data_IF_000486125590
#
_entry.id   IF_000486125590
#
_cell.length_a   1.000
_cell.length_b   1.000
_cell.length_c   1.000
_cell.angle_alpha   90.00
_cell.angle_beta   90.00
_cell.angle_gamma   90.00
#
_symmetry.space_group_name_H-M   'P 1'
#
loop_
_entity.id
_entity.type
_entity.pdbx_description
1 polymer ?
#
# COMPACT_ATOMS: atom_id res chain seq x y z
N UNK A 1 2.78 47.99 37.26
CA UNK A 1 1.19 48.30 37.42
C UNK A 1 0.49 47.89 36.43
N UNK A 2 -0.47 47.29 36.28
CA UNK A 2 -0.94 46.57 35.48
C UNK A 2 -0.32 45.03 34.31
N UNK A 3 -1.07 43.79 34.30
CA UNK A 3 -1.58 42.73 34.85
C UNK A 3 -0.42 41.73 34.43
N UNK A 4 -0.94 40.41 34.97
CA UNK A 4 -0.90 38.95 34.93
C UNK A 4 -2.51 38.68 33.61
N UNK A 5 -1.53 37.13 33.18
CA UNK A 5 -2.24 36.44 31.99
C UNK A 5 -3.29 35.58 32.95
N UNK A 6 -4.47 35.33 32.13
CA UNK A 6 -5.49 34.25 32.44
C UNK A 6 -4.74 33.08 31.93
N UNK A 7 -4.72 31.71 32.70
CA UNK A 7 -4.36 30.86 32.81
C UNK A 7 -5.95 30.05 31.59
N UNK A 8 -5.60 28.98 31.09
CA UNK A 8 -5.75 28.03 30.13
C UNK A 8 -7.20 27.66 31.00
N UNK A 9 -8.29 27.19 30.50
CA UNK A 9 -9.16 26.48 30.62
C UNK A 9 -9.48 25.04 29.95
N UNK A 10 -9.36 24.38 30.57
CA UNK A 10 -9.42 22.59 30.15
C UNK A 10 -11.07 22.45 29.82
N UNK A 11 -11.53 22.03 28.58
CA UNK A 11 -12.67 21.53 28.25
C UNK A 11 -12.48 19.94 28.25
N UNK A 12 -13.12 19.46 29.52
CA UNK A 12 -13.79 17.99 29.23
C UNK A 12 -15.34 18.12 28.47
N UNK A 13 -15.56 17.58 27.40
CA UNK A 13 -16.65 17.15 26.45
C UNK A 13 -17.68 16.12 27.16
N UNK A 14 -18.64 16.56 28.11
CA UNK A 14 -19.70 15.51 28.67
C UNK A 14 -20.72 15.93 27.72
N UNK A 15 -20.81 14.33 27.20
CA UNK A 15 -22.29 14.24 26.63
C UNK A 15 -23.31 13.88 27.57
N UNK A 16 -24.71 14.20 27.71
CA UNK A 16 -25.54 13.82 28.40
C UNK A 16 -26.48 12.36 27.60
N UNK A 17 -26.12 11.47 28.54
CA UNK A 17 -27.08 10.54 28.30
C UNK A 17 -28.65 10.53 28.44
N UNK A 18 -29.54 10.61 27.25
CA UNK A 18 -31.13 10.24 27.50
C UNK A 18 -31.83 9.28 28.13
N UNK A 19 -32.81 9.65 28.86
CA UNK A 19 -33.09 8.75 30.12
C UNK A 19 -34.27 7.70 29.66
N UNK A 20 -34.06 6.66 30.18
CA UNK A 20 -35.03 5.93 30.40
C UNK A 20 -35.73 6.04 31.45
N UNK A 21 -37.25 6.09 31.31
CA UNK A 21 -38.50 6.16 32.32
C UNK A 21 -39.11 5.02 32.46
N UNK A 22 -39.16 4.07 33.58
CA UNK A 22 -40.19 2.99 33.59
C UNK A 22 -41.82 3.29 34.39
N UNK A 23 -42.63 3.15 33.67
CA UNK A 23 -44.17 3.85 34.34
C UNK A 23 -44.95 2.47 34.97
N UNK A 24 -45.10 2.72 36.25
CA UNK A 24 -45.29 1.54 36.80
C UNK A 24 -47.22 1.33 37.02
N UNK A 25 -47.51 0.51 36.98
CA UNK A 25 -48.82 -0.23 37.24
C UNK A 25 -48.94 -1.53 38.34
N UNK A 26 -49.10 -0.28 39.23
CA UNK A 26 -49.69 -1.52 40.15
C UNK A 26 -51.25 -2.60 40.15
N UNK A 27 -50.67 -3.69 40.19
CA UNK A 27 -52.12 -4.32 40.68
C UNK A 27 -51.63 -5.48 41.35
N UNK A 28 -52.47 -5.58 42.87
CA UNK A 28 -51.91 -6.54 43.68
C UNK A 28 -53.70 -7.31 44.08
N UNK A 29 -53.22 -8.81 43.85
CA UNK A 29 -54.27 -9.67 44.69
C UNK A 29 -53.63 -11.05 44.81
N UNK A 30 -54.09 -11.59 45.95
CA UNK A 30 -54.03 -12.41 46.93
C UNK A 30 -53.99 -14.19 46.33
N UNK A 31 -53.17 -14.98 47.08
CA UNK A 31 -53.95 -16.45 47.12
C UNK A 31 -53.39 -17.61 47.04
N UNK A 32 -52.44 -17.99 47.83
CA UNK A 32 -51.62 -19.29 48.72
C UNK A 32 -51.23 -20.58 47.56
N UNK A 33 -50.36 -21.42 48.27
CA UNK A 33 -49.77 -22.35 47.73
C UNK A 33 -50.47 -24.21 47.24
N UNK A 34 -49.46 -24.16 46.20
CA UNK A 34 -49.35 -26.01 46.14
C UNK A 34 -50.36 -27.09 46.02
N UNK A 35 -50.01 -28.64 45.20
CA UNK A 35 -49.53 -29.54 45.55
C UNK A 35 -48.53 -29.75 44.21
N UNK A 36 -47.47 -30.64 44.34
CA UNK A 36 -47.29 -31.80 43.28
C UNK A 36 -47.75 -32.92 43.22
N UNK A 37 -47.38 -33.33 41.54
CA UNK A 37 -47.66 -34.66 41.08
C UNK A 37 -46.40 -34.35 40.04
N UNK A 38 -45.89 -35.77 39.51
CA UNK A 38 -44.83 -36.11 38.72
C UNK A 38 -45.41 -36.81 37.45
N UNK A 39 -44.22 -37.19 36.19
CA UNK A 39 -44.25 -37.77 34.98
C UNK A 39 -45.18 -37.73 33.71
N UNK A 40 -44.36 -37.62 33.33
CA UNK A 40 -43.62 -38.38 31.63
C UNK A 40 -42.89 -37.88 30.61
N UNK A 41 -41.74 -37.80 30.44
CA UNK A 41 -41.42 -36.94 29.00
C UNK A 41 -41.50 -38.20 28.29
N UNK A 42 -41.98 -37.49 26.96
CA UNK A 42 -41.89 -37.94 25.82
C UNK A 42 -40.35 -37.75 24.94
N UNK A 43 -39.83 -38.96 24.54
CA UNK A 43 -38.77 -38.31 23.82
C UNK A 43 -39.19 -38.11 21.98
N UNK A 44 -39.04 -37.11 21.39
CA UNK A 44 -39.69 -36.92 19.87
C UNK A 44 -38.39 -37.26 19.30
N UNK A 45 -38.20 -38.28 17.99
CA UNK A 45 -37.60 -38.84 16.81
C UNK A 45 -36.75 -37.63 16.07
N UNK A 46 -35.85 -37.52 16.27
CA UNK A 46 -35.10 -36.74 15.77
C UNK A 46 -34.39 -37.01 14.39
N UNK A 47 -35.62 -36.65 13.21
CA UNK A 47 -35.49 -36.12 11.81
C UNK A 47 -34.63 -35.37 11.65
N UNK A 48 -33.01 -35.39 11.92
CA UNK A 48 -32.07 -34.43 11.93
C UNK A 48 -30.86 -34.96 10.71
N UNK A 49 -30.48 -36.58 11.08
CA UNK A 49 -30.10 -36.89 9.65
C UNK A 49 -29.63 -37.83 8.72
N UNK A 50 -30.83 -37.56 8.14
CA UNK A 50 -31.07 -37.29 6.68
C UNK A 50 -30.61 -36.38 5.67
N UNK A 51 -31.12 -35.01 6.60
CA UNK A 51 -30.65 -33.54 5.84
C UNK A 51 -29.18 -33.29 5.80
N UNK A 52 -28.93 -33.76 7.15
CA UNK A 52 -27.17 -33.55 7.36
C UNK A 52 -25.96 -34.60 6.20
N UNK A 53 -26.59 -35.48 5.64
CA UNK A 53 -26.65 -36.51 4.74
C UNK A 53 -26.36 -36.12 3.37
N UNK A 54 -27.71 -35.04 3.28
CA UNK A 54 -27.02 -34.93 1.84
C UNK A 54 -26.33 -33.66 1.35
N UNK A 55 -26.37 -32.81 2.79
CA UNK A 55 -25.93 -31.62 2.61
C UNK A 55 -24.56 -32.04 2.54
N UNK A 56 -23.88 -33.40 3.17
CA UNK A 56 -22.32 -33.29 3.39
C UNK A 56 -21.87 -33.87 1.78
N UNK A 57 -23.12 -34.92 1.14
CA UNK A 57 -23.03 -35.49 -0.53
C UNK A 57 -23.10 -34.03 -1.59
N UNK A 58 -23.53 -33.27 -1.07
CA UNK A 58 -23.44 -31.51 -1.74
C UNK A 58 -22.16 -30.87 -2.08
N UNK A 59 -21.70 -30.90 -0.62
CA UNK A 59 -20.33 -30.65 -0.23
C UNK A 59 -19.22 -31.26 -1.07
N UNK A 60 -19.52 -32.69 -0.74
CA UNK A 60 -18.46 -33.52 -1.52
C UNK A 60 -18.16 -33.45 -3.11
N UNK A 61 -19.73 -33.18 -4.09
CA UNK A 61 -19.69 -32.96 -5.25
C UNK A 61 -18.94 -31.69 -5.49
N UNK A 62 -18.97 -30.49 -4.28
CA UNK A 62 -18.59 -28.97 -4.57
C UNK A 62 -17.03 -29.06 -4.72
N UNK A 63 -16.55 -29.71 -3.55
CA UNK A 63 -15.43 -30.36 -3.60
C UNK A 63 -14.35 -30.90 -4.92
N UNK A 64 -15.41 -31.93 -5.15
CA UNK A 64 -15.22 -32.62 -6.49
C UNK A 64 -14.90 -31.51 -7.67
N UNK A 65 -16.06 -31.01 -7.96
CA UNK A 65 -15.88 -29.74 -9.26
C UNK A 65 -14.61 -28.71 -8.81
N UNK A 66 -14.49 -28.26 -7.40
CA UNK A 66 -13.26 -27.70 -7.27
C UNK A 66 -11.89 -28.04 -7.73
N UNK A 67 -11.50 -29.41 -7.47
CA UNK A 67 -10.56 -29.74 -7.73
C UNK A 67 -10.20 -30.69 -9.17
N UNK A 68 -11.29 -30.92 -9.65
CA UNK A 68 -11.44 -30.85 -11.24
C UNK A 68 -10.54 -29.56 -12.11
N UNK A 69 -11.49 -27.97 -11.76
CA UNK A 69 -11.50 -26.93 -12.24
C UNK A 69 -9.67 -26.38 -11.72
N UNK A 70 -9.43 -26.59 -10.38
CA UNK A 70 -8.18 -26.01 -9.92
C UNK A 70 -6.58 -26.80 -10.35
N UNK A 71 -6.76 -28.51 -10.05
CA UNK A 71 -5.73 -29.37 -10.48
C UNK A 71 -4.93 -28.74 -12.07
N UNK A 72 -6.01 -28.69 -12.80
CA UNK A 72 -5.45 -28.32 -14.48
C UNK A 72 -4.73 -26.67 -14.46
N UNK A 73 -5.32 -26.14 -13.96
CA UNK A 73 -4.61 -24.87 -14.09
C UNK A 73 -3.46 -24.84 -12.90
N UNK A 74 -3.42 -25.56 -11.92
CA UNK A 74 -2.06 -25.93 -11.16
C UNK A 74 -0.90 -25.64 -11.88
N UNK A 75 -1.40 -27.12 -12.64
CA UNK A 75 -0.22 -28.07 -13.58
C UNK A 75 0.30 -27.52 -14.60
N UNK A 76 -0.76 -26.43 -15.42
CA UNK A 76 -0.67 -25.26 -16.33
C UNK A 76 0.51 -23.96 -15.65
N UNK A 77 0.49 -23.44 -15.21
CA UNK A 77 0.94 -22.69 -14.47
C UNK A 77 2.62 -22.89 -13.42
N UNK A 78 2.98 -24.15 -12.95
CA UNK A 78 3.65 -24.33 -12.06
C UNK A 78 4.47 -25.29 -12.99
N UNK A 79 5.50 -26.06 -13.92
CA UNK A 79 6.03 -26.66 -14.56
C UNK A 79 6.79 -26.18 -15.80
N UNK A 80 7.58 -25.06 -15.54
CA UNK A 80 9.00 -25.06 -16.33
C UNK A 80 9.83 -25.92 -15.70
N UNK A 81 10.44 -26.91 -16.60
CA UNK A 81 11.12 -28.09 -17.17
C UNK A 81 12.50 -28.42 -16.10
N UNK A 82 12.88 -29.18 -15.31
CA UNK A 82 14.35 -29.37 -15.48
C UNK A 82 14.57 -30.77 -16.36
N UNK A 83 15.05 -30.80 -17.77
CA UNK A 83 15.73 -31.97 -18.08
C UNK A 83 17.30 -31.77 -18.10
N UNK A 84 17.94 -32.45 -17.16
CA UNK A 84 19.21 -32.78 -17.20
C UNK A 84 18.87 -34.19 -18.42
N UNK A 85 19.81 -34.11 -19.57
CA UNK A 85 20.71 -35.48 -20.42
C UNK A 85 21.56 -35.29 -20.45
N UNK A 86 22.46 -36.75 -20.51
CA UNK A 86 23.75 -36.98 -19.84
C UNK A 86 23.46 -38.36 -21.40
N UNK A 87 25.11 -38.12 -21.98
CA UNK A 87 25.32 -39.10 -22.73
C UNK A 87 26.68 -39.20 -23.47
N UNK A 88 27.91 -38.73 -23.32
CA UNK A 88 28.79 -40.17 -23.88
C UNK A 88 29.65 -39.35 -25.18
N UNK A 89 30.73 -39.90 -25.14
CA UNK A 89 31.93 -39.00 -25.64
C UNK A 89 32.05 -40.00 -26.95
N UNK A 90 33.10 -38.86 -27.67
CA UNK A 90 33.55 -39.58 -29.27
C UNK A 90 34.34 -38.01 -30.05
N UNK A 91 35.65 -37.85 -30.16
CA UNK A 91 36.11 -37.86 -31.31
C UNK A 91 36.17 -37.04 -32.45
N UNK A 92 36.77 -35.98 -32.31
CA UNK A 92 38.03 -35.32 -32.89
C UNK A 92 37.74 -34.94 -34.72
N UNK A 93 37.49 -33.74 -35.13
CA UNK A 93 38.72 -33.02 -36.01
C UNK A 93 38.58 -31.96 -36.34
N UNK A 94 40.01 -31.42 -36.22
CA UNK A 94 40.22 -29.68 -36.79
C UNK A 94 39.74 -28.81 -37.89
N UNK A 95 39.64 -27.52 -37.49
CA UNK A 95 40.05 -26.59 -38.20
C UNK A 95 39.74 -24.79 -37.30
N UNK A 96 41.38 -24.30 -37.48
CA UNK A 96 41.73 -23.19 -37.34
C UNK A 96 40.88 -22.16 -37.33
N UNK A 97 40.93 -21.23 -36.96
CA UNK A 97 40.53 -19.77 -37.23
C UNK A 97 40.53 -18.73 -35.71
N UNK A 98 41.44 -18.23 -35.96
CA UNK A 98 42.00 -16.88 -35.20
C UNK A 98 40.74 -15.69 -34.40
N UNK A 99 40.74 -15.71 -33.51
CA UNK A 99 41.34 -14.35 -32.73
C UNK A 99 39.94 -13.00 -32.51
N UNK A 100 39.73 -13.33 -31.13
CA UNK A 100 39.47 -11.61 -30.46
C UNK A 100 39.19 -12.21 -29.01
N UNK A 101 40.12 -11.39 -27.94
CA UNK A 101 39.80 -12.39 -26.59
C UNK A 101 38.54 -10.90 -26.03
N UNK A 102 37.50 -11.67 -25.53
CA UNK A 102 36.27 -11.38 -25.26
C UNK A 102 36.57 -10.59 -23.92
N UNK A 103 36.68 -9.40 -23.76
CA UNK A 103 36.71 -8.43 -22.02
C UNK A 103 35.93 -9.12 -21.27
N UNK A 104 35.08 -9.45 -20.16
CA UNK A 104 33.78 -9.27 -19.81
C UNK A 104 33.29 -8.12 -19.65
N UNK A 105 32.06 -8.11 -19.94
CA UNK A 105 31.27 -7.77 -19.82
C UNK A 105 30.62 -7.77 -18.17
N UNK A 106 30.68 -6.33 -17.71
CA UNK A 106 30.40 -6.43 -16.44
C UNK A 106 28.61 -7.01 -16.49
N UNK A 107 28.59 -7.83 -16.03
CA UNK A 107 27.55 -8.91 -15.57
C UNK A 107 26.45 -7.98 -14.57
N UNK A 108 25.84 -7.04 -14.84
CA UNK A 108 24.70 -6.26 -14.53
C UNK A 108 24.09 -6.84 -13.04
N UNK A 109 24.65 -5.98 -12.25
CA UNK A 109 24.14 -6.56 -11.29
C UNK A 109 22.80 -6.55 -11.12
N UNK A 110 21.54 -6.95 -10.84
CA UNK A 110 20.04 -7.31 -11.05
C UNK A 110 19.86 -6.88 -10.20
N UNK A 111 19.45 -5.46 -10.75
CA UNK A 111 18.50 -4.28 -9.76
C UNK A 111 17.23 -4.94 -9.43
N UNK A 112 16.94 -5.08 -8.04
CA UNK A 112 15.65 -5.52 -7.86
C UNK A 112 14.56 -4.70 -8.11
N UNK A 113 13.60 -5.21 -9.35
CA UNK A 113 11.95 -4.41 -10.12
C UNK A 113 11.20 -4.83 -8.92
N UNK A 114 11.47 -5.23 -8.14
CA UNK A 114 10.29 -4.82 -7.13
C UNK A 114 10.38 -5.26 -5.59
N UNK A 115 9.61 -4.43 -4.34
CA UNK A 115 10.33 -4.56 -2.92
C UNK A 115 8.90 -4.17 -2.23
N UNK A 116 8.62 -4.92 -0.82
CA UNK A 116 8.20 -4.08 0.34
C UNK A 116 8.97 -4.14 1.23
N UNK A 117 8.28 -3.77 2.54
CA UNK A 117 8.89 -3.14 3.86
C UNK A 117 10.42 -3.76 3.67
N UNK A 118 11.23 -3.07 4.19
CA UNK A 118 13.02 -3.44 4.36
C UNK A 118 13.66 -3.91 3.30
N UNK A 119 12.87 -3.56 1.52
CA UNK A 119 13.64 -3.90 0.90
C UNK A 119 14.66 -2.63 0.14
N UNK A 120 15.55 -2.85 -0.37
CA UNK A 120 16.55 -1.94 -1.08
C UNK A 120 15.95 -1.37 -2.25
N UNK A 121 16.10 -0.06 -2.34
CA UNK A 121 15.32 0.73 -4.09
C UNK A 121 16.87 1.57 -4.13
N UNK A 122 17.29 1.18 -5.53
CA UNK A 122 19.00 1.81 -5.96
C UNK A 122 18.14 2.94 -6.97
N UNK A 123 18.37 4.37 -6.77
CA UNK A 123 17.83 5.16 -7.22
C UNK A 123 18.78 5.39 -8.67
N UNK A 124 18.62 5.86 -9.76
CA UNK A 124 19.08 6.84 -10.87
C UNK A 124 20.51 7.34 -10.93
N UNK A 125 21.07 7.96 -9.75
CA UNK A 125 22.02 8.50 -9.81
C UNK A 125 23.05 7.27 -8.73
N UNK A 126 22.36 5.66 -8.52
CA UNK A 126 23.11 4.51 -7.96
C UNK A 126 23.31 4.97 -6.39
N UNK A 127 22.76 5.76 -5.61
CA UNK A 127 22.28 5.83 -4.30
C UNK A 127 21.63 4.86 -4.16
N UNK A 128 21.54 4.34 -2.55
CA UNK A 128 20.51 3.52 -2.50
C UNK A 128 20.18 3.66 -1.28
N UNK A 129 18.70 3.20 -0.83
CA UNK A 129 17.85 3.46 0.20
C UNK A 129 16.90 2.48 1.09
N UNK A 130 16.72 2.60 2.27
CA UNK A 130 16.03 1.04 2.47
C UNK A 130 14.68 1.70 2.84
N UNK A 131 13.51 0.78 1.88
CA UNK A 131 12.35 1.40 1.48
C UNK A 131 11.56 0.71 3.00
N UNK A 132 10.92 1.77 3.78
CA UNK A 132 10.30 1.32 5.14
C UNK A 132 8.57 2.08 5.25
N UNK A 133 7.74 0.52 5.06
CA UNK A 133 6.18 1.02 5.00
C UNK A 133 5.66 -0.59 5.40
N UNK A 134 5.12 -0.47 6.88
CA UNK A 134 5.07 -1.16 7.49
C UNK A 134 3.38 -1.50 6.81
N UNK A 135 2.63 -0.73 6.17
CA UNK A 135 1.69 -0.90 5.79
C UNK A 135 1.00 -1.95 4.60
N UNK A 136 1.84 -3.08 4.19
CA UNK A 136 1.88 -3.72 3.25
C UNK A 136 1.88 -3.16 1.57
N UNK A 137 2.82 -1.87 1.98
CA UNK A 137 2.70 -1.35 0.32
C UNK A 137 3.89 -2.15 -0.09
N UNK A 138 4.12 -1.84 -1.47
CA UNK A 138 5.20 -2.41 -2.04
C UNK A 138 5.84 -2.05 -3.53
N UNK A 139 6.62 -1.21 -3.86
CA UNK A 139 7.20 -0.53 -4.94
C UNK A 139 7.70 -2.04 -6.53
N UNK A 140 7.45 -1.05 -7.25
CA UNK A 140 7.52 -2.03 -8.79
C UNK A 140 8.51 -0.82 -9.47
N UNK A 141 9.81 -1.00 -10.13
CA UNK A 141 10.77 -0.74 -10.69
C UNK A 141 11.18 -1.72 -11.80
N UNK A 142 10.20 -1.70 -13.11
CA UNK A 142 10.57 -2.44 -14.40
C UNK A 142 10.99 -1.69 -15.66
N UNK A 143 12.69 -1.54 -15.82
CA UNK A 143 13.03 -1.35 -17.26
C UNK A 143 12.49 -1.57 -18.59
N UNK A 144 11.80 -2.90 -18.77
CA UNK A 144 11.13 -3.56 -19.82
C UNK A 144 9.54 -2.99 -19.82
N UNK A 145 8.70 -2.97 -18.36
CA UNK A 145 7.47 -2.77 -18.48
C UNK A 145 7.50 -1.28 -16.73
N UNK A 146 7.52 0.08 -17.73
CA UNK A 146 7.81 1.24 -16.97
C UNK A 146 6.49 1.55 -16.69
N UNK A 147 5.27 1.15 -16.96
CA UNK A 147 3.98 1.63 -17.26
C UNK A 147 3.23 0.22 -16.35
N UNK A 148 3.88 -0.04 -15.64
CA UNK A 148 3.44 -1.09 -15.04
C UNK A 148 2.63 -0.74 -13.43
N UNK A 149 1.66 -0.37 -13.41
CA UNK A 149 0.00 0.12 -12.61
C UNK A 149 -0.01 -0.94 -11.12
N UNK A 150 0.89 -1.68 -10.83
CA UNK A 150 0.61 -3.02 -10.20
C UNK A 150 1.18 -2.38 -8.96
N UNK A 151 1.94 -1.46 -8.41
CA UNK A 151 2.20 -0.82 -7.31
C UNK A 151 1.33 -0.41 -6.41
N UNK A 152 1.12 -0.44 -4.86
CA UNK A 152 0.25 0.20 -4.03
C UNK A 152 0.92 0.57 -2.83
N UNK A 153 0.87 1.73 -2.25
CA UNK A 153 1.06 2.42 -0.88
C UNK A 153 1.13 1.42 0.34
N UNK A 154 -0.39 0.90 0.56
CA UNK A 154 -0.27 -0.27 1.53
C UNK A 154 -1.61 -0.81 1.02
N UNK A 155 -1.92 -1.38 2.05
CA UNK A 155 -2.82 -3.25 1.88
C UNK A 155 -4.58 -2.51 1.67
N UNK A 156 -4.80 -0.69 1.69
CA UNK A 156 -6.31 -0.59 1.54
C UNK A 156 -6.29 0.57 0.58
N UNK A 157 -5.24 0.85 0.09
CA UNK A 157 -5.41 1.54 -0.85
C UNK A 157 -5.13 0.54 -2.53
N UNK A 158 -6.38 0.80 -3.38
CA UNK A 158 -6.00 0.10 -4.53
C UNK A 158 -4.98 0.57 -5.64
N UNK A 159 -4.40 -0.60 -5.92
CA UNK A 159 -3.29 -0.08 -7.42
C UNK A 159 -3.88 0.60 -8.54
N UNK A 160 -2.95 1.49 -9.17
CA UNK A 160 -2.83 1.89 -10.15
C UNK A 160 -4.28 0.94 -11.64
N UNK A 161 -3.88 0.24 -11.61
CA UNK A 161 -4.27 -1.04 -12.26
C UNK A 161 -6.03 -1.70 -12.20
N UNK A 162 -6.65 -0.79 -10.74
CA UNK A 162 -7.86 -1.07 -10.50
C UNK A 162 -8.75 0.28 -10.39
N UNK A 163 -9.96 0.21 -10.67
CA UNK A 163 -11.05 1.23 -10.71
C UNK A 163 -10.83 1.63 -9.07
N UNK A 164 -11.14 3.23 -9.00
CA UNK A 164 -11.45 3.44 -7.79
C UNK A 164 -12.52 3.57 -7.73
N UNK A 165 -13.01 2.98 -6.23
CA UNK A 165 -15.10 3.21 -6.00
C UNK A 165 -14.83 4.54 -5.16
N UNK A 166 -15.26 5.59 -5.71
CA UNK A 166 -15.66 6.87 -4.59
C UNK A 166 -16.49 6.27 -3.85
N UNK A 167 -16.49 6.88 -2.57
CA UNK A 167 -17.13 7.02 -1.20
C UNK A 167 -17.05 5.87 -0.16
N UNK A 168 -16.07 4.85 -1.07
CA UNK A 168 -16.11 3.58 -0.15
C UNK A 168 -14.33 3.74 -0.16
N UNK A 169 -13.44 3.85 -1.56
CA UNK A 169 -11.98 3.78 -1.29
C UNK A 169 -11.56 5.67 -0.69
N UNK A 170 -10.90 5.48 0.53
CA UNK A 170 -10.37 6.77 1.34
C UNK A 170 -9.09 7.00 0.79
N UNK A 171 -9.02 8.19 0.41
CA UNK A 171 -7.69 9.50 0.02
C UNK A 171 -6.95 9.62 1.48
N UNK A 172 -5.78 8.86 1.71
CA UNK A 172 -5.20 10.10 2.45
C UNK A 172 -3.63 10.08 2.07
N UNK A 173 -3.54 11.72 1.66
CA UNK A 173 -2.63 12.07 1.28
C UNK A 173 -2.54 13.76 1.36
N UNK A 174 -0.59 13.77 1.03
CA UNK A 174 -0.44 15.21 0.72
C UNK A 174 -0.53 16.10 -0.11
N UNK A 175 -0.03 17.10 -0.33
CA UNK A 175 0.10 18.20 -1.57
C UNK A 175 1.92 18.02 -1.65
N UNK A 176 2.14 17.81 -2.46
CA UNK A 176 3.70 18.04 -2.71
C UNK A 176 3.56 19.99 -2.90
N UNK A 177 3.22 20.79 -2.23
CA UNK A 177 3.36 22.41 -2.57
C UNK A 177 4.58 23.08 -2.81
N UNK A 178 4.83 24.43 -3.16
CA UNK A 178 6.34 24.54 -3.16
C UNK A 178 7.03 24.11 -4.40
N UNK A 179 6.59 22.87 -4.68
CA UNK A 179 7.74 22.13 -5.94
C UNK A 179 7.50 22.62 -7.53
N UNK A 180 6.49 22.50 -7.76
CA UNK A 180 6.05 23.06 -9.53
C UNK A 180 5.46 24.38 -9.14
N UNK A 181 5.44 24.93 -8.13
CA UNK A 181 4.76 26.32 -8.08
C UNK A 181 5.34 27.11 -7.08
N UNK A 182 6.15 27.72 -6.75
CA UNK A 182 6.71 28.25 -5.61
C UNK A 182 6.47 29.47 -4.94
N UNK A 183 6.38 29.21 -3.56
CA UNK A 183 5.60 29.92 -2.84
C UNK A 183 6.31 30.19 -2.02
N UNK A 184 6.40 31.43 -1.56
CA UNK A 184 7.59 32.35 -0.60
C UNK A 184 7.67 31.95 0.95
N UNK A 185 6.45 31.25 1.53
CA UNK A 185 6.39 30.42 2.91
C UNK A 185 6.87 29.75 3.10
N UNK A 186 6.72 28.66 1.66
CA UNK A 186 7.17 26.95 1.31
C UNK A 186 8.95 27.09 0.71
N UNK A 187 9.61 27.98 0.30
CA UNK A 187 10.75 27.98 -0.05
C UNK A 187 11.27 29.34 -0.17
N UNK A 188 11.26 29.57 1.49
CA UNK A 188 11.88 30.86 1.56
C UNK A 188 12.89 32.08 1.19
N UNK A 189 14.06 30.68 0.73
CA UNK A 189 15.81 30.98 0.68
C UNK A 189 15.57 31.82 -0.81
N UNK A 190 14.66 30.64 -1.84
CA UNK A 190 14.98 31.19 -3.53
C UNK A 190 14.51 32.66 -3.24
N UNK A 191 13.47 33.10 -2.90
CA UNK A 191 13.23 34.52 -2.64
C UNK A 191 13.73 35.17 -1.92
N UNK A 192 14.59 34.71 -1.31
CA UNK A 192 15.63 35.85 0.07
C UNK A 192 16.75 36.48 -0.91
N UNK A 193 17.58 35.72 -1.89
CA UNK A 193 17.98 36.17 -2.98
C UNK A 193 17.72 37.14 -3.88
N UNK A 194 16.23 37.00 -4.27
CA UNK A 194 16.00 38.41 -5.17
C UNK A 194 14.49 39.17 -3.66
N UNK A 195 15.40 40.14 -3.01
CA UNK A 195 14.32 40.86 -2.11
C UNK A 195 13.59 41.71 -3.01
N UNK A 196 11.81 41.65 -3.13
CA UNK A 196 11.32 42.31 -4.24
C UNK A 196 10.27 41.49 -5.08
N UNK A 197 11.12 40.23 -5.57
CA UNK A 197 10.25 38.96 -5.59
C UNK A 197 9.03 38.81 -4.83
N UNK A 198 7.61 39.03 -5.39
CA UNK A 198 6.46 38.36 -4.35
C UNK A 198 5.84 37.37 -4.24
N UNK A 199 6.19 36.77 -5.77
CA UNK A 199 5.42 35.90 -6.50
C UNK A 199 6.44 34.76 -7.44
N UNK A 200 6.60 34.02 -7.68
CA UNK A 200 7.11 33.45 -8.79
C UNK A 200 7.01 33.70 -9.99
N UNK A 201 5.93 34.69 -10.68
CA UNK A 201 6.75 35.36 -12.18
C UNK A 201 7.55 36.36 -11.69
N UNK A 202 7.57 36.77 -10.87
CA UNK A 202 8.62 38.60 -10.65
C UNK A 202 9.68 37.84 -10.15
N UNK A 203 9.73 36.64 -9.33
CA UNK A 203 11.50 35.20 -8.77
C UNK A 203 12.02 35.52 -10.18
N UNK A 204 11.20 34.79 -11.35
CA UNK A 204 11.83 34.14 -12.65
C UNK A 204 12.17 35.80 -13.68
N UNK A 205 11.96 36.46 -13.50
CA UNK A 205 12.00 38.04 -13.74
C UNK A 205 13.46 38.06 -13.52
N UNK A 206 13.44 38.14 -11.80
CA UNK A 206 14.75 38.32 -11.31
C UNK A 206 16.38 37.51 -11.61
N UNK A 207 15.38 36.51 -11.81
CA UNK A 207 16.54 35.52 -12.12
C UNK A 207 16.70 35.50 -13.55
N UNK A 208 16.17 35.73 -14.50
CA UNK A 208 16.50 35.99 -16.07
C UNK A 208 17.19 36.70 -16.03
N UNK A 209 16.99 37.80 -15.53
CA UNK A 209 17.87 39.50 -15.16
C UNK A 209 19.49 38.78 -14.49
N UNK A 210 19.82 37.90 -13.88
CA UNK A 210 20.77 37.59 -12.87
C UNK A 210 21.28 36.46 -13.22
N UNK A 211 21.77 35.93 -14.91
CA UNK A 211 22.63 35.33 -15.39
C UNK A 211 23.45 34.93 -14.86
N UNK A 212 24.14 35.74 -14.40
CA UNK A 212 25.72 35.65 -13.88
C UNK A 212 25.42 34.74 -12.20
N UNK A 213 24.66 35.22 -11.62
CA UNK A 213 24.54 34.32 -10.59
C UNK A 213 22.94 32.82 -10.51
N UNK A 214 23.80 32.58 -11.77
CA UNK A 214 22.70 31.01 -12.40
C UNK A 214 21.44 31.19 -13.05
N UNK A 215 20.77 32.59 -12.99
CA UNK A 215 19.78 32.66 -13.52
C UNK A 215 18.63 31.77 -13.18
N UNK A 216 17.75 31.29 -14.00
CA UNK A 216 16.73 30.05 -14.37
C UNK A 216 17.21 28.89 -13.60
N UNK A 217 18.47 28.00 -14.12
CA UNK A 217 18.79 27.02 -13.48
C UNK A 217 18.78 27.24 -11.54
N UNK A 218 18.39 27.78 -10.90
CA UNK A 218 18.12 27.87 -9.35
C UNK A 218 16.76 27.67 -9.43
N UNK A 219 15.56 27.33 -10.59
CA UNK A 219 14.72 26.24 -10.18
C UNK A 219 14.44 25.22 -11.04
N UNK A 220 15.47 25.05 -11.72
CA UNK A 220 15.51 23.38 -12.09
C UNK A 220 16.47 22.53 -10.99
N UNK A 221 17.50 23.21 -9.84
CA UNK A 221 17.97 22.92 -9.34
C UNK A 221 16.69 22.37 -8.04
N UNK A 222 16.08 23.56 -7.62
CA UNK A 222 14.62 23.28 -7.12
C UNK A 222 14.26 21.68 -6.76
N UNK A 223 13.67 22.07 -8.39
CA UNK A 223 13.11 21.22 -9.01
C UNK A 223 13.33 20.01 -8.74
N UNK A 224 15.01 19.52 -9.04
CA UNK A 224 15.87 18.14 -8.56
C UNK A 224 15.88 18.21 -7.56
N UNK A 225 15.82 19.04 -6.45
CA UNK A 225 16.17 18.68 -5.02
C UNK A 225 15.36 18.40 -3.73
N UNK A 226 13.76 19.31 -4.53
CA UNK A 226 13.06 19.73 -3.38
C UNK A 226 11.80 18.08 -3.23
N UNK A 227 11.64 17.85 -3.94
CA UNK A 227 11.35 16.42 -3.83
C UNK A 227 11.63 15.31 -4.58
N UNK A 228 12.11 13.90 -3.92
CA UNK A 228 12.54 13.16 -4.51
C UNK A 228 11.96 11.83 -4.17
N UNK A 229 12.63 11.02 -5.03
CA UNK A 229 12.08 9.51 -4.65
C UNK A 229 11.50 9.02 -3.67
N UNK A 230 12.96 9.34 -2.69
CA UNK A 230 12.72 9.23 -1.30
C UNK A 230 11.81 9.53 -0.43
N UNK A 231 11.33 10.74 -0.57
CA UNK A 231 9.99 11.48 -0.17
C UNK A 231 8.78 10.93 -0.35
N UNK A 232 8.44 10.40 -1.66
CA UNK A 232 7.55 9.48 -2.37
C UNK A 232 7.47 8.35 -1.30
N UNK A 233 8.60 7.63 -1.45
CA UNK A 233 8.71 6.26 -0.29
C UNK A 233 8.43 6.63 1.13
N UNK A 234 8.67 7.25 1.57
CA UNK A 234 8.92 7.85 3.21
C UNK A 234 7.05 8.51 2.97
N UNK A 235 6.18 9.35 2.03
CA UNK A 235 4.93 9.02 1.95
C UNK A 235 4.05 8.08 1.86
N UNK A 236 4.53 7.02 1.53
CA UNK A 236 3.99 5.31 1.02
C UNK A 236 3.93 4.93 2.70
N UNK A 237 5.23 5.20 3.72
CA UNK A 237 5.28 4.60 4.84
C UNK A 237 5.10 5.45 5.62
N UNK A 238 4.04 6.29 5.85
CA UNK A 238 3.70 7.05 6.88
C UNK A 238 2.54 6.96 7.02
#
# INVERSE_FOLDING_TARGET
>A
MIPERPSSANLSNNTPLLGATPNQSIDNNHGNPAPRDGFIEKQKPSKGRKRWLILAIVLGIVIIVFLAVFLPVYFVVIRKSPEAQSSTPGGSSDASGTGTTDAPRPSGTAVATTGGDGSIITLENGTTFTYRNSFGGFWIHDPEDPFNNNARPNDYTPPLNTSWRWGVDRVYGVNLGGWLVLEPFISPEIFQRYPGAEDEFSLAQAMAADTANGGLRQIEEHYQTFITEVDIAEIAGS
#
